data_IF_007461368516
#
_entry.id   IF_007461368516
#
_cell.length_a   1.000
_cell.length_b   1.000
_cell.length_c   1.000
_cell.angle_alpha   90.00
_cell.angle_beta   90.00
_cell.angle_gamma   90.00
#
_symmetry.space_group_name_H-M   'P 1'
#
loop_
_entity.id
_entity.type
_entity.pdbx_description
1 polymer ?
#
# COMPACT_ATOMS: atom_id res chain seq x y z
N UNK A 1 6.01 -6.66 29.25
CA UNK A 1 6.38 -4.92 29.65
C UNK A 1 6.20 -4.75 28.58
N UNK A 2 5.12 -3.70 28.62
CA UNK A 2 4.80 -2.76 27.85
C UNK A 2 5.44 -2.31 26.60
N UNK A 3 6.98 -2.54 26.19
CA UNK A 3 7.97 -2.08 24.93
C UNK A 3 7.49 -3.17 24.26
N UNK A 4 7.66 -4.32 24.57
CA UNK A 4 8.13 -5.68 23.77
C UNK A 4 6.41 -5.27 23.16
N UNK A 5 5.14 -4.97 23.57
CA UNK A 5 3.78 -4.71 23.16
C UNK A 5 3.62 -3.78 21.80
N UNK A 6 4.93 -3.07 21.92
CA UNK A 6 4.76 -1.76 20.96
C UNK A 6 6.12 -2.30 19.76
N UNK A 7 6.81 -3.10 20.05
CA UNK A 7 7.81 -3.37 18.97
C UNK A 7 7.53 -4.35 17.31
N UNK A 8 7.98 -3.15 16.84
CA UNK A 8 7.61 -3.71 15.22
C UNK A 8 8.52 -4.99 14.97
N UNK A 9 8.29 -5.62 14.52
CA UNK A 9 8.77 -7.00 13.97
C UNK A 9 8.84 -7.17 12.43
N UNK A 10 10.28 -7.31 11.99
CA UNK A 10 10.78 -7.17 10.64
C UNK A 10 9.41 -7.93 9.41
N UNK A 11 9.46 -8.93 9.81
CA UNK A 11 8.85 -10.03 9.28
C UNK A 11 7.58 -9.63 9.13
N UNK A 12 6.81 -9.07 9.78
CA UNK A 12 5.53 -8.80 9.94
C UNK A 12 5.20 -7.19 9.44
N UNK A 13 6.00 -6.77 8.85
CA UNK A 13 5.88 -5.09 8.50
C UNK A 13 4.67 -5.03 7.38
N UNK A 14 3.66 -4.21 7.19
CA UNK A 14 3.40 -4.85 5.56
C UNK A 14 3.95 -3.73 4.58
N UNK A 15 3.89 -4.23 3.33
CA UNK A 15 4.11 -3.52 2.24
C UNK A 15 4.12 -2.01 2.38
N UNK A 16 2.88 -1.58 2.64
CA UNK A 16 2.63 -0.12 3.29
C UNK A 16 3.86 0.87 4.16
N UNK A 17 3.96 -0.06 4.81
CA UNK A 17 5.02 0.29 6.10
C UNK A 17 6.01 0.27 5.59
N UNK A 18 6.64 -0.78 5.11
CA UNK A 18 7.86 -0.70 4.25
C UNK A 18 8.44 0.33 3.31
N UNK A 19 6.91 0.95 2.51
CA UNK A 19 6.74 2.25 1.08
C UNK A 19 7.17 3.11 2.32
N UNK A 20 6.64 3.41 3.58
CA UNK A 20 6.52 4.45 4.23
C UNK A 20 7.66 4.73 4.72
N UNK A 21 8.65 3.61 5.18
CA UNK A 21 9.70 3.85 6.35
C UNK A 21 10.76 4.25 4.82
N UNK A 22 10.93 3.58 3.67
CA UNK A 22 11.45 3.86 2.54
C UNK A 22 11.95 5.38 2.03
N UNK A 23 10.49 5.80 2.23
CA UNK A 23 10.09 7.07 1.59
C UNK A 23 11.00 7.80 2.83
N UNK A 24 10.60 7.84 3.78
CA UNK A 24 10.85 8.64 4.58
C UNK A 24 12.81 8.39 4.68
N UNK A 25 13.83 7.53 5.04
CA UNK A 25 14.68 7.30 4.54
C UNK A 25 15.43 7.48 3.60
N UNK A 26 14.85 7.42 2.52
CA UNK A 26 15.34 7.96 1.16
C UNK A 26 14.58 8.54 0.63
N UNK A 27 14.16 10.25 0.93
CA UNK A 27 13.97 11.10 0.33
C UNK A 27 14.22 11.19 -1.22
N UNK A 28 15.22 11.07 -1.25
CA UNK A 28 16.16 11.78 -2.88
C UNK A 28 15.56 10.43 -3.88
N UNK A 29 15.63 9.36 -3.51
CA UNK A 29 15.09 8.07 -4.37
C UNK A 29 13.68 8.04 -4.50
N UNK A 30 12.87 8.15 -3.44
CA UNK A 30 11.24 8.22 -3.43
C UNK A 30 10.77 9.24 -4.31
N UNK A 31 11.72 10.58 -4.48
CA UNK A 31 10.98 11.66 -5.47
C UNK A 31 10.69 11.30 -6.44
N UNK A 32 11.40 10.56 -7.30
CA UNK A 32 11.11 10.00 -8.49
C UNK A 32 9.96 8.94 -8.94
N UNK A 33 9.08 8.75 -7.45
CA UNK A 33 7.68 8.09 -7.99
C UNK A 33 6.54 9.02 -7.37
N UNK A 34 6.80 10.23 -7.59
CA UNK A 34 6.10 11.19 -6.31
C UNK A 34 4.59 10.74 -6.80
N UNK A 35 4.34 10.40 -8.18
CA UNK A 35 2.82 10.15 -8.64
C UNK A 35 2.25 9.33 -7.81
N UNK A 36 3.45 7.92 -7.95
CA UNK A 36 2.84 7.02 -7.09
C UNK A 36 2.08 7.16 -5.66
N UNK A 37 2.96 7.65 -5.27
CA UNK A 37 3.27 8.15 -3.68
C UNK A 37 2.07 8.97 -3.43
N UNK A 38 1.86 9.85 -4.43
CA UNK A 38 0.23 10.72 -4.24
C UNK A 38 -0.86 10.15 -4.56
N UNK A 39 -1.25 9.24 -5.05
CA UNK A 39 -2.30 7.94 -5.08
C UNK A 39 -2.63 7.25 -3.87
N UNK A 40 -1.33 7.00 -3.37
CA UNK A 40 -0.97 6.29 -1.90
C UNK A 40 -1.71 7.01 -0.84
N UNK A 41 -1.13 8.75 -0.81
CA UNK A 41 -1.48 9.16 0.21
C UNK A 41 -0.22 9.36 0.80
N UNK A 42 1.11 8.98 0.75
CA UNK A 42 2.39 9.03 0.81
C UNK A 42 3.48 10.10 0.74
N UNK A 43 2.65 11.42 0.51
CA UNK A 43 3.70 12.52 0.05
C UNK A 43 3.40 13.54 1.34
N UNK A 44 4.00 14.14 2.29
CA UNK A 44 3.67 14.82 3.07
C UNK A 44 3.46 14.48 4.54
N UNK A 45 4.07 13.26 4.52
CA UNK A 45 3.94 12.15 5.44
C UNK A 45 4.40 13.26 6.72
N UNK A 46 3.30 12.85 7.90
CA UNK A 46 3.30 13.05 9.17
C UNK A 46 4.36 12.58 9.85
N UNK A 47 5.73 12.52 10.55
CA UNK A 47 6.50 11.59 11.39
C UNK A 47 5.92 11.76 12.32
N UNK A 48 5.83 10.34 12.85
CA UNK A 48 5.25 10.53 14.16
C UNK A 48 6.32 9.53 14.44
N UNK A 49 6.02 8.90 15.89
CA UNK A 49 6.96 7.89 17.08
C UNK A 49 6.77 6.43 15.73
N UNK A 50 5.68 5.98 14.89
CA UNK A 50 5.80 4.67 14.28
C UNK A 50 6.72 5.09 13.16
N UNK A 51 6.57 6.44 12.20
CA UNK A 51 7.09 6.47 11.23
C UNK A 51 8.53 6.80 11.01
N UNK A 52 9.04 7.46 12.44
CA UNK A 52 10.77 7.23 12.90
C UNK A 52 10.87 5.78 13.43
N UNK A 53 10.23 4.73 13.78
CA UNK A 53 10.98 3.30 13.48
C UNK A 53 10.81 2.82 12.15
N UNK A 54 9.64 3.03 11.59
CA UNK A 54 9.64 2.37 10.26
C UNK A 54 10.81 3.27 9.62
N UNK A 55 11.60 4.58 9.69
CA UNK A 55 12.22 4.66 8.52
C UNK A 55 13.51 4.20 9.11
N UNK A 56 13.83 4.31 10.63
CA UNK A 56 15.04 3.79 11.03
C UNK A 56 15.13 2.17 10.77
N UNK A 57 14.24 1.18 10.48
CA UNK A 57 13.80 0.21 10.06
C UNK A 57 14.47 -0.10 8.34
N UNK A 58 14.28 0.73 7.41
CA UNK A 58 14.43 0.93 6.38
C UNK A 58 15.69 1.65 6.22
N UNK A 59 16.14 2.26 7.05
CA UNK A 59 17.64 2.52 6.76
C UNK A 59 18.41 1.50 7.00
N UNK A 60 18.37 0.93 8.42
CA UNK A 60 18.95 -0.12 8.70
C UNK A 60 18.94 -1.39 7.87
N UNK A 61 18.24 -1.92 6.78
CA UNK A 61 17.73 -2.78 5.98
C UNK A 61 18.63 -2.81 4.92
N UNK A 62 18.22 -1.55 4.31
CA UNK A 62 18.40 -0.94 2.82
C UNK A 62 20.04 0.06 3.61
N UNK A 63 20.84 -0.19 4.08
CA UNK A 63 21.91 0.84 4.21
C UNK A 63 23.06 0.77 3.17
N UNK A 64 23.16 -0.29 2.87
CA UNK A 64 24.44 -1.26 1.56
C UNK A 64 23.36 -1.25 0.60
N UNK A 65 22.86 -0.93 -0.02
CA UNK A 65 21.96 -1.13 -1.10
C UNK A 65 22.13 0.26 -1.69
N UNK A 66 22.75 -0.22 -3.27
CA UNK A 66 22.59 1.22 -4.56
C UNK A 66 21.30 1.80 -4.64
N UNK A 67 21.21 2.83 -4.76
CA UNK A 67 20.22 3.84 -5.24
C UNK A 67 19.47 3.54 -6.38
N UNK A 68 19.81 2.29 -6.98
CA UNK A 68 18.95 1.60 -8.28
C UNK A 68 18.09 -0.15 -7.86
N UNK A 69 18.86 -0.48 -6.58
CA UNK A 69 18.50 -1.53 -6.08
C UNK A 69 17.25 -1.22 -5.01
N UNK A 70 17.53 0.22 -4.60
CA UNK A 70 16.00 1.04 -3.73
C UNK A 70 15.13 1.13 -4.94
N UNK A 71 15.48 1.48 -5.57
CA UNK A 71 14.57 1.64 -6.53
C UNK A 71 13.38 0.62 -7.43
N UNK A 72 14.42 -0.40 -7.03
CA UNK A 72 13.53 -1.74 -7.53
C UNK A 72 12.88 -1.74 -6.54
N UNK A 73 13.40 -1.97 -5.62
CA UNK A 73 12.71 -2.15 -4.09
C UNK A 73 11.30 -1.76 -3.90
N UNK A 74 11.19 -0.42 -4.00
CA UNK A 74 10.15 0.76 -4.47
C UNK A 74 8.80 0.03 -5.31
N UNK A 75 9.50 -0.34 -6.81
CA UNK A 75 8.61 -0.70 -7.69
C UNK A 75 8.03 -1.98 -7.39
N UNK A 76 8.41 -2.81 -6.44
CA UNK A 76 8.24 -4.39 -6.21
C UNK A 76 7.27 -3.77 -5.07
N UNK A 77 7.16 -3.11 -4.19
CA UNK A 77 6.29 -2.52 -3.10
C UNK A 77 5.28 -1.44 -3.76
N UNK A 78 5.70 -0.95 -4.85
CA UNK A 78 3.99 -0.53 -5.71
C UNK A 78 2.93 -1.75 -6.14
N UNK A 79 4.13 -2.95 -7.01
CA UNK A 79 3.41 -3.25 -7.75
C UNK A 79 2.46 -4.24 -6.92
N UNK A 80 3.44 -4.63 -5.35
CA UNK A 80 2.57 -5.25 -4.54
C UNK A 80 1.62 -4.59 -3.72
N UNK A 81 1.40 -3.69 -3.73
CA UNK A 81 0.05 -2.54 -3.36
C UNK A 81 -1.21 -2.46 -4.16
N UNK A 82 -0.87 -2.37 -5.46
CA UNK A 82 -1.32 -2.09 -6.95
C UNK A 82 -2.40 -3.26 -6.52
N UNK A 83 -1.84 -4.79 -6.38
CA UNK A 83 -1.99 -5.94 -6.70
C UNK A 83 -3.08 -6.50 -5.33
N UNK A 84 -3.11 -5.66 -4.45
CA UNK A 84 -3.42 -5.74 -3.05
C UNK A 84 -4.86 -5.20 -3.10
N UNK A 85 -4.85 -3.91 -3.34
CA UNK A 85 -5.81 -2.69 -3.94
C UNK A 85 -6.55 -3.36 -4.55
N UNK A 86 -6.44 -4.18 -6.21
CA UNK A 86 -7.20 -4.43 -7.30
C UNK A 86 -7.97 -5.83 -6.19
N UNK A 87 -7.76 -6.70 -5.31
CA UNK A 87 -8.20 -7.46 -4.82
C UNK A 87 -9.39 -7.00 -3.44
N UNK A 88 -8.74 -5.93 -3.02
CA UNK A 88 -10.18 -5.74 -2.19
C UNK A 88 -11.14 -4.89 -2.86
N UNK A 89 -10.93 -4.36 -4.33
CA UNK A 89 -12.00 -3.26 -4.98
C UNK A 89 -12.60 -4.88 -5.57
N UNK A 90 -12.05 -5.68 -5.84
CA UNK A 90 -12.90 -6.90 -6.54
C UNK A 90 -14.09 -7.30 -5.32
N UNK A 91 -13.31 -7.92 -4.07
CA UNK A 91 -14.27 -7.96 -3.07
C UNK A 91 -15.37 -7.15 -2.39
N UNK A 92 -15.02 -5.88 -2.60
CA UNK A 92 -15.77 -4.40 -2.22
C UNK A 92 -16.92 -4.92 -3.44
N UNK A 93 -16.55 -4.77 -4.45
CA UNK A 93 -18.09 -5.26 -5.84
C UNK A 93 -18.89 -5.86 -5.21
N UNK A 94 -18.00 -7.11 -5.14
CA UNK A 94 -18.56 -8.85 -4.74
C UNK A 94 -20.03 -8.52 -3.62
N UNK A 95 -19.50 -7.71 -2.57
CA UNK A 95 -20.20 -7.43 -1.87
C UNK A 95 -21.71 -6.66 -1.89
N UNK A 96 -20.99 -5.09 -2.49
CA UNK A 96 -21.63 -4.63 -2.96
C UNK A 96 -23.19 -5.25 -4.14
N UNK A 97 -22.71 -5.79 -4.94
CA UNK A 97 -24.00 -6.61 -6.51
C UNK A 97 -24.67 -7.30 -5.31
N UNK A 98 -24.07 -8.29 -4.56
CA UNK A 98 -24.87 -9.10 -3.48
C UNK A 98 -25.75 -8.16 -2.78
N UNK A 99 -25.45 -7.17 -2.12
CA UNK A 99 -26.46 -6.49 -0.91
C UNK A 99 -27.67 -5.95 -2.54
N UNK A 100 -27.11 -5.14 -3.20
CA UNK A 100 -27.95 -4.21 -4.22
C UNK A 100 -29.06 -6.06 -5.01
N UNK A 101 -28.59 -7.14 -4.99
CA UNK A 101 -29.53 -8.47 -5.48
C UNK A 101 -30.26 -8.64 -4.81
N UNK A 102 -29.92 -8.57 -3.74
CA UNK A 102 -30.70 -8.87 -1.93
C UNK A 102 -31.82 -7.86 -2.15
N UNK A 103 -31.35 -6.63 -2.33
CA UNK A 103 -32.76 -5.69 -2.46
C UNK A 103 -33.46 -5.27 -3.25
N UNK A 104 -33.24 -6.12 -4.49
CA UNK A 104 -34.07 -5.94 -5.55
C UNK A 104 -33.62 -5.43 -6.50
N UNK A 105 -32.31 -4.47 -6.58
CA UNK A 105 -32.09 -3.62 -7.29
C UNK A 105 -31.26 -3.76 -7.82
N UNK A 106 -31.75 -5.14 -9.49
CA UNK A 106 -31.06 -5.34 -10.41
C UNK A 106 -30.53 -4.67 -11.69
N UNK A 107 -30.77 -3.35 -11.83
CA UNK A 107 -29.75 -2.40 -12.28
C UNK A 107 -28.90 -2.04 -11.81
N UNK A 108 -28.83 -1.69 -10.74
CA UNK A 108 -27.35 -1.02 -9.85
C UNK A 108 -26.48 -2.59 -9.38
N UNK A 109 -27.01 -3.88 -9.36
CA UNK A 109 -26.52 -4.90 -9.61
C UNK A 109 -25.65 -4.74 -11.01
N UNK A 110 -26.14 -5.04 -11.94
CA UNK A 110 -25.25 -5.19 -13.33
C UNK A 110 -24.29 -3.86 -13.54
N UNK A 111 -24.89 -2.30 -12.67
CA UNK A 111 -23.75 -1.13 -13.53
C UNK A 111 -22.38 -2.12 -12.03
N UNK A 112 -22.61 -2.65 -10.94
CA UNK A 112 -21.73 -3.00 -10.76
C UNK A 112 -20.67 -4.42 -11.07
N UNK A 113 -21.31 -4.82 -11.42
CA UNK A 113 -21.13 -6.47 -12.40
C UNK A 113 -20.22 -5.62 -13.61
N UNK A 114 -20.59 -4.64 -14.38
CA UNK A 114 -19.46 -4.59 -15.11
C UNK A 114 -18.27 -3.69 -14.60
N UNK A 115 -18.47 -3.31 -13.95
CA UNK A 115 -17.69 -2.52 -12.78
C UNK A 115 -16.60 -3.62 -12.46
N UNK A 116 -16.99 -4.78 -11.92
CA UNK A 116 -16.00 -6.12 -11.96
C UNK A 116 -15.38 -6.31 -12.85
N UNK A 117 -16.73 -6.78 -13.94
CA UNK A 117 -16.04 -7.43 -15.57
C UNK A 117 -14.67 -6.33 -16.04
N UNK A 118 -14.32 -4.86 -15.88
CA UNK A 118 -13.77 -4.29 -16.20
C UNK A 118 -12.32 -4.40 -15.67
N UNK A 119 -12.16 -4.60 -14.44
CA UNK A 119 -11.24 -5.10 -13.30
C UNK A 119 -10.22 -6.28 -13.72
N UNK A 120 -11.24 -7.45 -13.81
CA UNK A 120 -10.40 -9.04 -14.50
C UNK A 120 -9.69 -8.75 -15.68
N UNK A 121 -9.65 -7.62 -16.23
CA UNK A 121 -8.75 -7.31 -17.59
C UNK A 121 -7.60 -7.17 -17.79
#
# INVERSE_FOLDING_TARGET
STPEEKEIHADKISARDWLTGLVIAFPEVAKEFDEELKKLGLVEIEIKENEEKLALLASDKYSDFSEVTIKKELESLFAKLGKQGLEERKHELKLEMQKMEEAGDDAKAAELFNEYQKLLK
#
